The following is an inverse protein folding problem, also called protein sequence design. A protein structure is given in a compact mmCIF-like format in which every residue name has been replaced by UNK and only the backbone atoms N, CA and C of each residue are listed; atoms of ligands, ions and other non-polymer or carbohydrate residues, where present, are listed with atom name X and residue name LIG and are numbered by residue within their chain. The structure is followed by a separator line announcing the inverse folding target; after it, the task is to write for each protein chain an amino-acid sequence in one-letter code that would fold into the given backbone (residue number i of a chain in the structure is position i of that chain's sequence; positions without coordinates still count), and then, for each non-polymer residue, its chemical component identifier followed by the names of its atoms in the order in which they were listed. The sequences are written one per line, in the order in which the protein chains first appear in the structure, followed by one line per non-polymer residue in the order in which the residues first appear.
data_IF_915083660067
#
_entry.id   IF_915083660067
#
_cell.length_a   1.000
_cell.length_b   1.000
_cell.length_c   1.000
_cell.angle_alpha   90.00
_cell.angle_beta   90.00
_cell.angle_gamma   90.00
#
_symmetry.space_group_name_H-M   'P 1'
#
loop_
_entity.id
_entity.type
_entity.pdbx_description
1 polymer ?
#
# COMPACT_ATOMS: atom_id res chain seq x y z
N UNK A 1 7.96 -3.28 -16.87
CA UNK A 1 7.72 -1.43 -16.98
C UNK A 1 9.04 -0.85 -16.09
N UNK A 2 9.32 -1.46 -14.85
CA UNK A 2 10.37 -1.22 -13.73
C UNK A 2 11.69 -1.84 -13.87
N UNK A 3 11.50 -2.72 -14.29
CA UNK A 3 13.10 -3.92 -14.31
C UNK A 3 13.98 -3.02 -15.88
N UNK A 4 12.96 -2.60 -17.13
CA UNK A 4 13.63 -1.54 -18.19
C UNK A 4 14.32 -0.49 -17.90
N UNK A 5 14.08 -0.07 -16.85
CA UNK A 5 14.07 1.15 -15.99
C UNK A 5 15.00 0.94 -15.04
N UNK A 6 15.52 -0.38 -14.23
CA UNK A 6 16.33 -1.03 -13.73
C UNK A 6 15.93 -0.43 -12.16
N UNK A 7 14.31 -0.31 -11.65
CA UNK A 7 13.26 0.26 -10.29
C UNK A 7 13.66 -1.10 -9.34
N UNK A 8 13.68 -0.94 -8.13
CA UNK A 8 13.89 -1.86 -7.38
C UNK A 8 12.66 -2.62 -7.56
N UNK A 9 12.06 -4.08 -7.62
CA UNK A 9 10.99 -4.73 -6.71
C UNK A 9 10.47 -4.95 -5.60
N UNK A 10 10.27 -4.18 -5.07
CA UNK A 10 9.91 -3.81 -3.45
C UNK A 10 8.52 -4.89 -3.72
N UNK A 11 8.60 -5.87 -2.47
CA UNK A 11 7.18 -6.50 -2.38
C UNK A 11 6.39 -5.93 -0.85
N UNK A 12 4.99 -6.18 -0.98
CA UNK A 12 4.86 -5.62 -0.04
C UNK A 12 3.53 -6.48 0.53
N UNK A 13 3.57 -7.89 0.53
CA UNK A 13 2.89 -8.96 0.38
C UNK A 13 3.36 -9.87 1.20
N UNK A 14 3.00 -10.73 2.49
CA UNK A 14 3.53 -12.26 2.75
C UNK A 14 3.11 -13.09 1.73
N UNK A 15 3.36 -14.19 2.50
CA UNK A 15 3.07 -15.46 1.79
C UNK A 15 2.00 -15.51 2.24
N UNK A 16 0.84 -15.09 3.07
CA UNK A 16 -0.40 -15.52 3.45
C UNK A 16 -1.37 -13.87 3.23
N UNK A 17 -0.35 -12.91 2.06
CA UNK A 17 -1.18 -12.06 1.23
C UNK A 17 -1.58 -10.85 2.74
N UNK A 18 -0.82 -11.18 3.12
CA UNK A 18 -0.92 -9.97 4.48
C UNK A 18 -0.36 -8.31 4.39
N UNK A 19 -0.40 -7.47 4.30
CA UNK A 19 0.22 -5.98 3.85
C UNK A 19 1.14 -6.37 5.11
N UNK A 20 2.91 -5.98 4.29
CA UNK A 20 3.90 -6.00 5.33
C UNK A 20 4.39 -4.61 4.93
N UNK A 21 4.70 -3.31 5.76
CA UNK A 21 5.37 -2.57 5.58
C UNK A 21 6.48 -1.74 7.10
N UNK A 22 6.25 -2.32 8.50
CA UNK A 22 6.54 -1.87 9.56
C UNK A 22 8.42 -2.02 9.38
N UNK A 23 8.10 -3.33 9.03
CA UNK A 23 10.02 -4.27 8.96
C UNK A 23 9.98 -4.60 7.83
N UNK A 24 9.25 -3.75 6.86
CA UNK A 24 10.25 -3.96 5.37
C UNK A 24 10.76 -3.30 5.10
N UNK A 25 12.29 -2.84 5.30
CA UNK A 25 13.32 -2.39 4.66
C UNK A 25 13.79 -1.83 3.16
N UNK A 26 13.23 -2.87 2.55
CA UNK A 26 13.19 -2.72 0.85
C UNK A 26 12.00 -1.57 0.70
N UNK A 27 10.82 -1.28 1.50
CA UNK A 27 9.45 -0.60 1.37
C UNK A 27 10.17 0.90 1.87
N UNK A 28 10.72 0.53 3.25
CA UNK A 28 11.03 1.92 4.04
C UNK A 28 12.07 2.45 3.58
N UNK A 29 13.16 2.06 2.29
CA UNK A 29 14.27 2.58 1.77
C UNK A 29 13.96 3.74 1.25
N UNK A 30 14.32 5.17 2.04
CA UNK A 30 14.17 6.31 1.13
C UNK A 30 13.02 7.13 1.62
N UNK A 31 12.02 6.52 2.42
CA UNK A 31 10.90 6.87 3.23
C UNK A 31 11.02 7.65 4.35
N UNK A 32 10.59 9.04 4.65
CA UNK A 32 10.50 9.69 5.81
C UNK A 32 9.32 9.35 7.17
N UNK A 33 9.49 8.83 8.34
CA UNK A 33 8.44 8.49 8.68
C UNK A 33 7.77 9.52 9.39
N UNK A 34 7.23 10.48 9.04
CA UNK A 34 6.08 11.66 9.47
C UNK A 34 5.21 10.71 10.20
N UNK A 35 4.50 11.46 11.58
CA UNK A 35 3.40 10.81 12.27
C UNK A 35 2.76 10.36 11.53
N UNK A 36 2.11 11.19 10.77
CA UNK A 36 1.12 10.85 9.72
C UNK A 36 0.75 9.16 8.59
N UNK A 37 2.53 9.68 8.06
CA UNK A 37 2.59 8.41 7.36
C UNK A 37 3.09 6.83 8.51
N UNK A 38 3.65 7.21 9.60
CA UNK A 38 3.50 6.11 10.46
C UNK A 38 2.13 5.49 10.51
N UNK A 39 1.11 6.36 11.42
CA UNK A 39 -0.18 5.97 11.40
C UNK A 39 -1.27 5.18 10.31
N UNK A 40 -1.14 5.92 9.21
CA UNK A 40 -1.36 4.68 7.46
C UNK A 40 -0.85 3.64 7.84
N UNK A 41 0.46 3.51 8.28
CA UNK A 41 1.26 1.94 8.14
C UNK A 41 0.83 1.07 9.38
N UNK A 42 0.81 1.89 10.40
CA UNK A 42 0.12 1.61 11.53
C UNK A 42 -1.49 0.84 11.50
N UNK A 43 -2.18 1.05 10.25
CA UNK A 43 -2.98 0.95 10.11
C UNK A 43 -3.76 -0.37 9.44
N UNK A 44 -2.55 -0.47 8.29
CA UNK A 44 -2.48 -0.98 7.36
C UNK A 44 -1.87 -2.35 7.12
N UNK A 45 -0.75 -2.54 7.88
CA UNK A 45 -0.03 -3.10 8.80
C UNK A 45 -0.28 -4.59 9.02
N UNK A 46 0.02 -5.76 8.70
CA UNK A 46 -1.39 -7.27 8.85
C UNK A 46 -2.34 -7.80 8.06
N UNK A 47 -3.32 -6.93 8.09
CA UNK A 47 -4.53 -6.68 7.21
C UNK A 47 -4.13 -8.00 5.83
N UNK A 48 -5.15 -8.52 5.91
CA UNK A 48 -5.56 -9.33 4.81
C UNK A 48 -5.73 -8.08 3.49
N UNK A 49 -5.03 -8.32 2.27
CA UNK A 49 -5.03 -7.68 1.02
C UNK A 49 -6.29 -7.09 0.21
N UNK A 50 -7.52 -7.46 1.00
CA UNK A 50 -8.59 -7.02 0.49
C UNK A 50 -9.74 -5.92 1.37
N UNK A 51 -8.53 -6.16 3.05
CA UNK A 51 -9.91 -5.50 3.80
C UNK A 51 -8.45 -4.67 3.56
N UNK A 52 -7.23 -3.93 3.71
CA UNK A 52 -6.36 -2.88 3.16
C UNK A 52 -6.87 -2.33 1.79
N UNK A 53 -7.26 -3.20 1.01
CA UNK A 53 -7.36 -2.28 -0.23
C UNK A 53 -8.96 -1.49 -0.16
N UNK A 54 -9.74 -1.73 0.95
CA UNK A 54 -10.98 -1.14 1.25
C UNK A 54 -10.81 0.09 1.83
N UNK A 55 -9.82 -0.03 2.89
CA UNK A 55 -9.21 0.96 4.05
C UNK A 55 -8.64 2.17 3.21
N UNK A 56 -7.85 1.89 2.07
CA UNK A 56 -7.16 2.59 0.97
C UNK A 56 -8.07 3.25 0.68
N UNK A 57 -9.06 2.83 -0.25
CA UNK A 57 -10.07 3.60 -0.48
C UNK A 57 -10.82 4.69 -0.11
N UNK A 58 -11.12 4.70 1.31
CA UNK A 58 -11.54 5.26 2.43
C UNK A 58 -10.54 6.69 2.31
N UNK A 59 -8.85 6.13 2.95
CA UNK A 59 -8.54 6.82 2.92
C UNK A 59 -8.06 7.91 1.79
N UNK A 60 -7.89 7.55 0.60
CA UNK A 60 -7.66 8.05 -0.83
C UNK A 60 -9.18 9.58 -1.03
N UNK A 61 -10.21 8.28 -0.28
CA UNK A 61 -11.90 9.62 -0.50
C UNK A 61 -11.25 11.12 0.99
N UNK A 62 -11.14 10.18 2.16
CA UNK A 62 -10.82 11.43 3.07
C UNK A 62 -9.77 12.25 2.50
N UNK A 63 -8.82 12.02 1.98
CA UNK A 63 -7.50 12.89 1.81
C UNK A 63 -7.56 13.60 0.14
N UNK A 64 -8.95 13.37 -0.56
CA UNK A 64 -9.31 13.83 -1.53
C UNK A 64 -8.38 13.52 -3.23
N UNK A 65 -7.77 12.39 -2.29
CA UNK A 65 -6.81 12.33 -3.04
C UNK A 65 -7.62 10.69 -4.96
N UNK A 66 -8.89 10.40 -4.78
CA UNK A 66 -9.70 9.84 -5.02
C UNK A 66 -10.75 10.35 -6.19
N UNK A 67 -10.65 10.69 -7.82
CA UNK A 67 -11.15 11.01 -8.47
C UNK A 67 -12.55 10.33 -8.88
N UNK A 68 -12.44 9.20 -9.29
CA UNK A 68 -13.55 8.35 -9.50
C UNK A 68 -13.81 6.74 -9.08
N UNK A 69 -14.67 5.91 -8.97
CA UNK A 69 -15.03 4.79 -8.72
C UNK A 69 -15.83 4.28 -10.04
N UNK A 70 -15.26 3.20 -10.99
CA UNK A 70 -16.31 2.45 -12.01
C UNK A 70 -16.18 1.06 -11.58
N UNK A 71 -17.51 0.22 -12.18
CA UNK A 71 -17.16 -0.89 -11.80
C UNK A 71 -16.59 -1.63 -13.15
N UNK A 72 -15.40 -2.49 -12.81
CA UNK A 72 -14.63 -3.35 -13.80
C UNK A 72 -14.82 -5.17 -13.54
N UNK A 73 -15.00 -5.68 -14.45
CA UNK A 73 -14.94 -7.03 -14.70
C UNK A 73 -13.61 -7.73 -14.59
N UNK A 74 -13.14 -8.22 -14.00
CA UNK A 74 -11.72 -9.27 -14.61
C UNK A 74 -12.12 -10.73 -14.43
N UNK A 75 -12.33 -11.31 -15.95
CA UNK A 75 -12.31 -12.33 -16.38
C UNK A 75 -10.61 -13.32 -15.99
#
# INVERSE_FOLDING_TARGET
VGKRHKLPAINILTVEAAINLKDNEDFLAGLEGTPERQAVWDELNGLDRFVARKKIVELMEAGGFLDKIEPHRHT
#
